data_IF_895136448471
#
_entry.id   IF_895136448471
#
_cell.length_a   1.000
_cell.length_b   1.000
_cell.length_c   1.000
_cell.angle_alpha   90.00
_cell.angle_beta   90.00
_cell.angle_gamma   90.00
#
_symmetry.space_group_name_H-M   'P 1'
#
loop_
_entity.id
_entity.type
_entity.pdbx_description
1 polymer ?
#
# COMPACT_ATOMS: atom_id res chain seq x y z
N UNK A 1 26.29 -4.01 -17.53
CA UNK A 1 25.89 -4.96 -16.40
C UNK A 1 24.74 -5.27 -16.96
N UNK A 2 23.75 -6.55 -16.75
CA UNK A 2 22.83 -7.20 -17.37
C UNK A 2 21.70 -6.91 -16.72
N UNK A 3 20.80 -6.26 -17.19
CA UNK A 3 19.75 -5.75 -16.23
C UNK A 3 18.52 -6.38 -16.76
N UNK A 4 18.59 -7.44 -16.75
CA UNK A 4 17.95 -8.33 -16.71
C UNK A 4 17.12 -8.55 -15.17
N UNK A 5 16.08 -8.99 -14.78
CA UNK A 5 15.34 -8.77 -13.53
C UNK A 5 16.28 -10.32 -12.87
N UNK A 6 16.91 -10.03 -11.65
CA UNK A 6 17.63 -10.83 -10.85
C UNK A 6 17.40 -11.45 -10.39
N UNK A 7 17.55 -13.10 -9.86
CA UNK A 7 16.97 -14.00 -9.26
C UNK A 7 17.71 -13.15 -7.81
N UNK A 8 16.47 -12.64 -6.92
CA UNK A 8 16.99 -12.04 -5.38
C UNK A 8 16.97 -13.51 -4.36
N UNK A 9 18.21 -13.31 -3.73
CA UNK A 9 18.12 -14.36 -2.76
C UNK A 9 17.69 -14.42 -1.91
N UNK A 10 16.74 -15.44 -0.77
CA UNK A 10 15.68 -15.59 0.10
C UNK A 10 16.63 -15.62 1.24
N UNK A 11 16.35 -14.74 2.36
CA UNK A 11 16.82 -15.07 3.64
C UNK A 11 17.17 -16.49 4.86
N UNK A 12 16.32 -17.66 3.71
CA UNK A 12 15.70 -18.26 4.48
C UNK A 12 15.69 -19.79 3.75
N UNK A 13 16.28 -20.65 4.16
CA UNK A 13 16.25 -21.54 3.52
C UNK A 13 15.52 -22.62 3.81
N UNK A 14 14.25 -22.93 2.78
CA UNK A 14 13.02 -24.05 3.23
C UNK A 14 12.71 -24.92 1.88
N UNK A 15 12.26 -25.64 2.31
CA UNK A 15 11.65 -26.58 1.29
C UNK A 15 10.71 -25.77 0.60
N UNK A 16 9.98 -25.81 -0.74
CA UNK A 16 8.73 -25.05 -1.47
C UNK A 16 7.61 -25.55 -0.20
N UNK A 17 6.60 -24.24 -0.14
CA UNK A 17 5.46 -24.37 0.53
C UNK A 17 4.38 -23.72 -0.44
N UNK A 18 4.26 -24.71 -0.86
CA UNK A 18 2.56 -24.60 -1.80
C UNK A 18 1.51 -24.18 -1.13
N UNK A 19 0.93 -22.97 -1.65
CA UNK A 19 -0.23 -23.05 -0.89
C UNK A 19 -0.99 -22.19 -1.82
N UNK A 20 -2.53 -21.74 -1.60
CA UNK A 20 -3.34 -20.91 -2.65
C UNK A 20 -3.59 -19.24 -1.93
N UNK A 21 -3.21 -18.39 -2.23
CA UNK A 21 -3.46 -16.99 -1.97
C UNK A 21 -4.34 -16.22 -3.13
N UNK A 22 -5.71 -15.88 -2.85
CA UNK A 22 -5.77 -14.97 -4.01
C UNK A 22 -6.48 -13.57 -3.10
N UNK A 23 -5.97 -12.64 -3.58
CA UNK A 23 -6.14 -11.60 -3.30
C UNK A 23 -7.50 -11.01 -3.24
N UNK A 24 -8.04 -10.58 -2.27
CA UNK A 24 -9.65 -10.52 -2.19
C UNK A 24 -9.89 -9.67 -0.56
N UNK A 25 -11.03 -9.75 -0.39
CA UNK A 25 -11.68 -8.68 0.69
C UNK A 25 -11.87 -9.94 2.17
N UNK A 26 -12.02 -11.19 1.74
CA UNK A 26 -12.19 -12.59 2.95
C UNK A 26 -10.42 -13.01 3.34
N UNK A 27 -9.21 -12.85 2.39
CA UNK A 27 -8.28 -13.11 2.42
C UNK A 27 -6.82 -12.58 2.30
N UNK A 28 -7.66 -11.07 1.92
CA UNK A 28 -5.99 -10.49 2.23
C UNK A 28 -7.19 -8.82 2.95
N UNK A 29 -6.62 -8.41 4.07
CA UNK A 29 -7.05 -7.57 5.00
C UNK A 29 -5.69 -6.29 5.05
N UNK A 30 -5.97 -4.84 5.11
CA UNK A 30 -4.70 -4.16 5.19
C UNK A 30 -5.28 -2.92 6.19
N UNK A 31 -4.84 -2.56 7.05
CA UNK A 31 -5.28 -1.62 7.88
C UNK A 31 -3.80 -0.60 8.27
N UNK A 32 -4.03 0.48 7.67
CA UNK A 32 -3.97 1.79 7.80
C UNK A 32 -3.16 2.04 9.55
N UNK A 33 -2.03 2.51 10.42
CA UNK A 33 -1.56 2.38 11.02
C UNK A 33 -1.04 3.97 10.88
N UNK A 34 -1.65 4.63 11.86
CA UNK A 34 -1.53 6.24 11.56
C UNK A 34 -0.14 6.62 12.18
N UNK A 35 0.75 7.71 11.82
CA UNK A 35 1.47 7.90 11.96
C UNK A 35 1.73 8.64 13.35
N UNK A 36 1.00 8.96 13.86
CA UNK A 36 0.92 9.49 15.29
C UNK A 36 -0.92 9.47 15.49
N UNK A 37 -1.01 9.69 16.65
CA UNK A 37 -2.63 9.68 17.69
C UNK A 37 -3.50 11.01 16.92
N UNK A 38 -4.51 11.27 16.74
CA UNK A 38 -4.95 12.42 16.14
C UNK A 38 -5.32 13.20 17.43
N UNK A 39 -5.46 14.57 17.31
CA UNK A 39 -5.73 15.55 18.11
C UNK A 39 -6.93 15.88 18.83
N UNK A 40 -7.47 15.02 18.16
CA UNK A 40 -9.56 15.23 18.47
C UNK A 40 -10.06 16.43 18.28
N UNK A 41 -9.35 17.21 18.24
CA UNK A 41 -9.25 18.46 17.73
C UNK A 41 -8.84 19.57 16.40
N UNK A 42 -9.48 20.61 16.25
CA UNK A 42 -9.08 21.05 14.84
C UNK A 42 -9.69 21.12 13.67
N UNK A 43 -9.39 21.61 12.53
CA UNK A 43 -10.29 22.43 11.52
C UNK A 43 -10.30 20.41 10.48
N UNK A 44 -9.77 19.75 10.51
CA UNK A 44 -10.25 18.72 10.06
C UNK A 44 -10.82 17.81 10.36
N UNK A 45 -11.90 16.93 9.89
CA UNK A 45 -12.51 15.51 10.45
C UNK A 45 -11.55 14.56 9.78
N UNK A 46 -11.16 13.91 10.56
CA UNK A 46 -10.21 12.60 10.11
C UNK A 46 -11.13 11.19 10.28
N UNK A 47 -11.28 10.71 9.15
CA UNK A 47 -12.23 9.26 9.48
C UNK A 47 -11.71 8.14 9.10
N UNK A 48 -11.78 7.48 9.67
CA UNK A 48 -11.19 5.74 9.20
C UNK A 48 -12.77 5.24 8.70
N UNK A 49 -11.93 4.40 6.95
CA UNK A 49 -12.98 4.34 6.30
C UNK A 49 -12.23 2.67 5.72
N UNK A 50 -13.14 2.15 5.83
CA UNK A 50 -13.45 0.72 5.46
C UNK A 50 -13.85 0.56 3.64
N UNK A 51 -13.52 -0.39 3.02
CA UNK A 51 -13.52 -0.29 1.70
C UNK A 51 -13.16 -1.26 1.35
N UNK A 52 -14.17 -1.67 0.26
CA UNK A 52 -13.75 -2.98 -0.26
C UNK A 52 -14.30 -3.07 -2.05
N UNK A 53 -13.15 -3.69 -2.81
CA UNK A 53 -13.70 -3.55 -4.32
C UNK A 53 -13.18 -2.20 -4.86
N UNK A 54 -12.95 -1.15 -4.08
CA UNK A 54 -12.37 0.31 -4.67
C UNK A 54 -10.82 0.65 -4.54
N UNK A 55 -10.34 1.26 -5.39
CA UNK A 55 -8.68 1.81 -5.43
C UNK A 55 -9.10 3.02 -4.28
N UNK A 56 -8.54 3.22 -3.54
CA UNK A 56 -8.31 5.00 -2.70
C UNK A 56 -8.57 5.95 -3.59
N UNK A 57 -8.53 6.10 -4.58
CA UNK A 57 -9.27 7.00 -5.66
C UNK A 57 -10.41 7.39 -5.87
N UNK A 58 -10.74 5.93 -6.34
CA UNK A 58 -12.51 5.88 -6.77
C UNK A 58 -13.31 5.98 -4.85
N UNK A 59 -12.72 5.56 -3.99
CA UNK A 59 -12.97 6.17 -2.46
C UNK A 59 -13.33 7.67 -2.52
N UNK A 60 -12.10 8.31 -2.84
CA UNK A 60 -12.32 9.60 -3.07
C UNK A 60 -13.65 10.38 -3.49
N UNK A 61 -13.49 9.79 -4.91
CA UNK A 61 -14.51 10.59 -6.01
C UNK A 61 -15.81 10.49 -5.05
N UNK A 62 -15.77 9.18 -4.91
CA UNK A 62 -17.15 8.56 -4.03
C UNK A 62 -17.37 9.55 -2.71
N UNK A 63 -16.66 10.06 -2.06
CA UNK A 63 -16.87 11.07 -0.88
C UNK A 63 -17.06 12.11 -1.63
N UNK A 64 -16.54 12.91 -2.35
CA UNK A 64 -16.39 14.12 -3.71
C UNK A 64 -18.08 13.93 -3.61
N UNK A 65 -18.44 13.41 -4.33
CA UNK A 65 -20.28 13.19 -4.80
C UNK A 65 -21.05 13.27 -3.98
N UNK A 66 -20.74 12.60 -2.53
CA UNK A 66 -22.03 12.52 -1.62
C UNK A 66 -22.12 13.23 -0.81
N UNK A 67 -20.61 14.14 -0.67
CA UNK A 67 -20.50 15.17 0.39
C UNK A 67 -20.67 16.60 -0.14
N UNK A 68 -20.22 16.25 -1.89
CA UNK A 68 -20.03 17.94 -2.39
C UNK A 68 -18.63 18.49 -1.73
N UNK A 69 -18.22 17.41 -1.20
CA UNK A 69 -16.47 18.17 -0.86
C UNK A 69 -15.43 18.42 -2.15
N UNK A 70 -14.79 19.08 -2.14
CA UNK A 70 -13.57 19.19 -3.79
C UNK A 70 -12.62 18.00 -3.06
N UNK A 71 -12.22 16.98 -4.24
CA UNK A 71 -11.37 16.19 -3.84
C UNK A 71 -9.67 16.75 -3.69
N UNK A 72 -9.58 18.17 -4.23
CA UNK A 72 -8.36 18.63 -3.39
C UNK A 72 -7.96 18.68 -1.66
N UNK A 73 -9.56 18.86 -1.61
CA UNK A 73 -10.00 19.32 0.11
C UNK A 73 -9.60 17.62 0.79
N UNK A 74 -9.60 16.84 0.23
CA UNK A 74 -10.02 15.56 0.46
C UNK A 74 -7.99 14.91 1.13
N UNK A 75 -7.68 14.63 2.31
CA UNK A 75 -6.48 14.17 2.28
C UNK A 75 -6.41 12.65 2.75
N UNK A 76 -5.35 11.99 2.34
CA UNK A 76 -5.05 10.71 2.66
C UNK A 76 -3.46 10.11 2.64
N UNK A 77 -3.07 9.23 3.65
CA UNK A 77 -1.51 8.86 3.95
C UNK A 77 -1.18 7.89 2.94
N UNK A 78 -1.81 7.34 2.00
CA UNK A 78 -1.12 6.33 0.89
C UNK A 78 -2.24 5.69 -0.14
N UNK A 79 -1.88 5.14 -1.26
CA UNK A 79 -2.79 4.21 -1.79
C UNK A 79 -3.06 3.04 -1.06
N UNK A 80 -4.17 1.84 -1.14
CA UNK A 80 -4.37 0.63 -0.82
C UNK A 80 -4.83 0.51 -1.64
N UNK A 81 -4.58 -1.80 -1.53
CA UNK A 81 -5.22 -2.29 -2.84
C UNK A 81 -7.03 -2.01 -2.69
N UNK A 82 -6.98 -1.87 -4.05
CA UNK A 82 -8.60 -2.68 -4.77
C UNK A 82 -9.07 -4.04 -4.03
N UNK A 83 -8.16 -5.22 -4.38
CA UNK A 83 -8.34 -6.27 -4.51
C UNK A 83 -8.23 -6.82 -2.95
N UNK A 84 -9.14 -6.09 -1.72
CA UNK A 84 -8.58 -6.56 -0.67
C UNK A 84 -9.46 -5.79 0.15
N UNK A 85 -9.71 -6.18 1.73
CA UNK A 85 -10.85 -5.27 2.50
C UNK A 85 -9.63 -4.10 3.46
N UNK A 86 -9.36 -3.06 3.26
CA UNK A 86 -8.89 -2.07 3.53
C UNK A 86 -9.35 -1.35 4.52
N UNK A 87 -8.55 -0.82 5.73
CA UNK A 87 -8.92 0.42 6.20
C UNK A 87 -7.85 1.40 6.34
N UNK A 88 -8.55 2.46 6.29
CA UNK A 88 -7.19 3.44 5.89
C UNK A 88 -8.25 5.12 6.44
N UNK A 89 -7.26 5.74 6.77
CA UNK A 89 -7.54 7.43 7.31
C UNK A 89 -7.92 8.13 6.54
N UNK A 90 -8.79 8.82 6.11
CA UNK A 90 -8.85 10.12 5.33
C UNK A 90 -9.45 11.44 5.97
N UNK A 91 -8.96 12.73 5.48
CA UNK A 91 -9.35 13.62 6.27
C UNK A 91 -10.05 14.16 5.58
N UNK A 92 -11.22 15.69 5.80
CA UNK A 92 -11.70 16.35 5.08
C UNK A 92 -11.98 17.61 5.67
N UNK A 93 -12.69 18.69 5.25
CA UNK A 93 -12.65 19.85 5.76
C UNK A 93 -13.96 19.94 7.20
N UNK A 94 -14.03 20.11 8.70
CA UNK A 94 -14.53 19.87 9.65
C UNK A 94 -15.98 19.87 9.11
N UNK A 95 -16.21 21.37 8.36
CA UNK A 95 -17.55 21.62 8.24
C UNK A 95 -18.35 20.44 7.20
N UNK A 96 -17.85 19.55 6.85
CA UNK A 96 -18.65 17.96 5.90
C UNK A 96 -18.63 17.13 6.96
N UNK A 97 -17.98 17.21 8.03
CA UNK A 97 -18.55 16.37 9.27
C UNK A 97 -20.03 15.70 9.58
N UNK A 98 -20.84 16.61 9.98
CA UNK A 98 -22.34 16.62 9.77
C UNK A 98 -22.91 16.31 8.32
N UNK A 99 -22.54 15.89 7.55
CA UNK A 99 -22.84 14.80 6.53
C UNK A 99 -22.49 13.65 6.38
N UNK A 100 -21.85 13.32 7.13
CA UNK A 100 -21.10 11.22 7.08
C UNK A 100 -22.32 11.03 7.86
N UNK A 101 -22.68 10.92 8.58
CA UNK A 101 -23.91 10.31 9.25
C UNK A 101 -25.13 10.18 8.90
N UNK A 102 -25.81 11.43 8.06
CA UNK A 102 -26.36 11.56 7.49
C UNK A 102 -26.61 10.81 5.89
N UNK A 103 -25.55 10.65 5.60
CA UNK A 103 -25.21 9.82 4.23
C UNK A 103 -24.80 8.26 4.74
N UNK A 104 -24.49 7.27 5.63
CA UNK A 104 -24.01 6.36 5.88
C UNK A 104 -24.87 5.42 5.22
N UNK A 105 -26.09 5.47 4.67
CA UNK A 105 -26.63 4.45 3.83
C UNK A 105 -26.27 4.34 2.79
N UNK A 106 -26.14 5.78 1.82
CA UNK A 106 -25.17 5.87 0.56
C UNK A 106 -23.93 5.39 0.35
N UNK A 107 -22.98 5.90 1.28
CA UNK A 107 -21.75 5.19 1.51
C UNK A 107 -21.68 3.43 1.62
N UNK A 108 -22.88 3.32 2.34
CA UNK A 108 -23.12 1.34 2.53
C UNK A 108 -22.66 0.88 0.88
N UNK A 109 -23.93 1.34 0.48
CA UNK A 109 -24.49 0.81 -1.03
C UNK A 109 -23.24 1.07 -1.82
N UNK A 110 -22.28 1.83 -1.54
CA UNK A 110 -20.71 1.94 -2.56
C UNK A 110 -19.72 1.39 -1.69
N UNK A 111 -20.08 0.40 -0.72
CA UNK A 111 -19.19 -0.39 -0.36
C UNK A 111 -17.88 0.00 0.49
N UNK A 112 -18.48 1.19 1.32
CA UNK A 112 -17.63 2.09 2.11
C UNK A 112 -18.34 1.80 3.53
N UNK A 113 -17.66 1.97 4.29
CA UNK A 113 -18.32 1.77 6.30
C UNK A 113 -17.31 2.85 6.63
N UNK A 114 -17.83 3.95 7.49
CA UNK A 114 -16.85 4.71 7.86
C UNK A 114 -17.01 3.88 9.87
N UNK A 115 -16.27 3.86 10.24
CA UNK A 115 -15.58 3.00 11.45
C UNK A 115 -15.07 3.80 12.28
N UNK A 116 -15.16 5.54 12.02
CA UNK A 116 -15.21 6.43 13.06
C UNK A 116 -14.47 7.91 13.26
N UNK A 117 -14.83 8.56 13.78
CA UNK A 117 -14.55 10.13 13.42
C UNK A 117 -13.68 10.58 14.48
N UNK A 118 -13.20 11.40 14.37
CA UNK A 118 -11.36 12.21 14.82
C UNK A 118 -11.43 13.27 14.25
N UNK A 119 -10.84 14.60 14.85
CA UNK A 119 -10.25 15.80 14.45
C UNK A 119 -9.16 15.46 14.90
N UNK A 120 -8.66 16.61 13.57
CA UNK A 120 -6.96 16.76 13.60
C UNK A 120 -6.46 18.59 13.40
N UNK A 121 -5.44 19.29 13.39
CA UNK A 121 -5.44 20.67 13.21
C UNK A 121 -5.17 20.66 11.65
N UNK A 122 -4.40 19.00 11.39
CA UNK A 122 -3.91 19.17 9.82
C UNK A 122 -4.39 17.66 8.85
N UNK A 123 -4.59 18.57 7.96
CA UNK A 123 -4.80 17.61 6.93
C UNK A 123 -3.92 16.89 6.76
N UNK A 124 -4.06 15.25 6.18
CA UNK A 124 -3.99 14.10 6.02
C UNK A 124 -3.23 14.22 4.81
N UNK A 125 -1.53 13.87 4.52
CA UNK A 125 -1.18 14.47 3.15
C UNK A 125 -0.26 12.63 3.30
N UNK A 126 0.31 12.88 1.82
CA UNK A 126 0.80 11.21 1.70
C UNK A 126 2.61 11.05 2.84
N UNK A 127 2.45 9.91 2.91
CA UNK A 127 3.57 9.58 3.93
C UNK A 127 3.53 9.64 5.48
N UNK A 128 1.63 10.63 5.56
CA UNK A 128 1.56 10.40 6.55
C UNK A 128 0.38 8.84 7.58
N UNK A 129 1.84 8.17 7.43
CA UNK A 129 0.71 6.88 8.37
C UNK A 129 2.31 6.08 8.51
N UNK A 130 2.37 5.44 9.86
CA UNK A 130 3.65 4.49 10.42
C UNK A 130 4.10 3.55 9.37
N UNK A 131 2.61 2.85 9.24
CA UNK A 131 2.87 1.46 8.30
C UNK A 131 1.35 1.00 8.08
N UNK A 132 1.42 -0.20 7.68
CA UNK A 132 -0.01 -0.88 7.76
C UNK A 132 0.36 -2.19 8.30
N UNK A 133 -0.77 -2.72 8.91
CA UNK A 133 -1.01 -4.26 9.66
C UNK A 133 -1.98 -5.04 8.40
N UNK A 134 -1.23 -6.21 7.87
CA UNK A 134 -1.50 -6.94 7.21
C UNK A 134 -2.21 -8.05 8.02
N UNK A 135 -3.45 -8.56 7.30
CA UNK A 135 -3.89 -10.02 7.62
C UNK A 135 -4.19 -10.85 6.01
N UNK A 136 -3.46 -12.34 6.02
CA UNK A 136 -3.17 -12.91 5.07
C UNK A 136 -3.57 -14.03 5.49
N UNK A 137 -4.61 -14.82 4.62
CA UNK A 137 -5.18 -16.22 4.29
C UNK A 137 -4.83 -17.13 3.63
N UNK A 138 -3.61 -17.80 3.71
CA UNK A 138 -3.90 -19.02 2.70
C UNK A 138 -4.00 -20.20 2.82
N UNK A 139 -4.66 -20.70 1.98
CA UNK A 139 -5.44 -21.72 1.80
C UNK A 139 -4.75 -23.04 0.69
N UNK A 140 -5.62 -24.25 0.82
CA UNK A 140 -5.08 -25.55 0.20
C UNK A 140 -3.47 -25.37 0.65
N UNK A 141 -3.49 -25.34 1.88
CA UNK A 141 -2.18 -26.20 2.94
C UNK A 141 -2.38 -27.15 3.00
N UNK A 142 -1.22 -28.22 3.07
CA UNK A 142 -1.22 -29.18 3.77
C UNK A 142 -0.85 -29.11 5.04
N UNK A 143 -0.92 -30.25 6.26
CA UNK A 143 -0.45 -29.85 6.93
C UNK A 143 0.96 -30.03 7.44
N UNK A 144 1.46 -30.47 6.50
CA UNK A 144 3.09 -30.45 6.56
C UNK A 144 3.63 -29.07 5.70
N UNK A 145 3.15 -28.39 4.60
CA UNK A 145 3.18 -27.37 4.25
C UNK A 145 2.78 -25.91 5.28
N UNK A 146 1.44 -26.48 6.39
CA UNK A 146 1.28 -25.55 7.53
C UNK A 146 2.79 -25.28 8.70
N UNK A 147 3.06 -26.28 9.07
CA UNK A 147 4.69 -26.53 9.60
C UNK A 147 5.93 -25.45 9.73
N UNK A 148 6.11 -26.19 8.34
CA UNK A 148 7.48 -25.41 7.61
C UNK A 148 7.01 -23.51 7.55
N UNK A 149 5.91 -23.64 7.11
CA UNK A 149 5.24 -22.11 7.02
C UNK A 149 5.27 -21.59 8.42
N UNK A 150 4.97 -22.09 9.78
CA UNK A 150 5.12 -21.87 11.14
C UNK A 150 6.44 -21.64 11.43
N UNK A 151 7.53 -22.44 10.66
CA UNK A 151 9.00 -22.40 11.26
C UNK A 151 9.54 -21.40 10.71
N UNK A 152 9.43 -21.10 9.14
CA UNK A 152 9.83 -19.85 8.76
C UNK A 152 9.48 -18.70 9.33
N UNK A 153 8.09 -18.69 9.86
CA UNK A 153 7.75 -17.11 10.07
C UNK A 153 8.09 -17.21 11.42
N UNK A 154 8.70 -18.17 12.35
CA UNK A 154 9.00 -18.16 13.80
C UNK A 154 10.56 -17.35 13.41
N UNK A 155 11.27 -17.26 11.89
CA UNK A 155 12.38 -17.25 11.51
C UNK A 155 12.19 -15.44 10.98
N UNK A 156 10.99 -14.96 10.74
CA UNK A 156 10.94 -13.80 10.34
C UNK A 156 10.74 -12.60 11.37
N UNK A 157 10.28 -13.76 12.54
CA UNK A 157 9.26 -12.73 13.60
C UNK A 157 10.84 -12.28 14.09
N UNK A 158 11.60 -13.34 14.53
CA UNK A 158 13.02 -13.28 15.22
C UNK A 158 14.06 -12.28 14.63
N UNK A 159 13.94 -12.49 13.10
CA UNK A 159 15.06 -11.97 12.37
C UNK A 159 14.81 -11.02 11.13
N UNK A 160 12.96 -11.15 10.92
CA UNK A 160 13.09 -10.14 9.92
C UNK A 160 13.01 -10.83 8.49
N UNK A 161 12.67 -9.90 7.62
CA UNK A 161 13.09 -10.05 6.21
C UNK A 161 14.26 -9.25 5.25
N UNK A 162 14.06 -9.71 3.92
CA UNK A 162 14.99 -8.44 3.50
C UNK A 162 14.10 -7.85 3.15
N UNK A 163 14.36 -6.59 2.50
CA UNK A 163 13.40 -5.27 2.78
C UNK A 163 13.58 -5.23 1.13
N UNK A 164 12.87 -6.41 0.10
CA UNK A 164 12.85 -5.94 -1.05
C UNK A 164 11.73 -5.36 -1.89
N UNK A 165 12.56 -4.20 -2.89
CA UNK A 165 11.14 -3.46 -3.58
C UNK A 165 10.46 -4.97 -4.39
N UNK A 166 9.21 -4.69 -4.41
CA UNK A 166 8.45 -6.18 -5.10
C UNK A 166 8.29 -5.49 -6.39
N UNK A 167 7.72 -6.82 -7.57
CA UNK A 167 7.44 -6.22 -9.09
C UNK A 167 6.90 -5.17 -9.34
N UNK A 168 5.25 -5.00 -8.95
CA UNK A 168 5.39 -3.42 -8.76
C UNK A 168 6.05 -2.48 -9.12
N UNK A 169 7.22 -2.18 -8.23
CA UNK A 169 7.77 -1.12 -8.19
C UNK A 169 8.27 -0.76 -9.44
N UNK A 170 8.80 -2.36 -10.41
CA UNK A 170 8.84 -1.71 -12.05
C UNK A 170 7.96 -2.20 -13.29
N UNK A 171 7.07 -2.14 -13.27
CA UNK A 171 5.88 -1.71 -13.74
C UNK A 171 5.53 -3.36 -14.25
N UNK A 172 4.44 -3.33 -15.20
CA UNK A 172 3.75 -4.84 -15.53
C UNK A 172 4.77 -5.84 -16.61
N UNK A 173 5.93 -4.97 -17.21
CA UNK A 173 6.79 -5.53 -18.02
C UNK A 173 8.13 -5.43 -17.09
N UNK A 174 8.15 -5.21 -16.22
CA UNK A 174 9.53 -5.11 -15.07
C UNK A 174 10.66 -4.74 -16.00
N UNK A 175 10.70 -3.23 -16.69
CA UNK A 175 11.11 -2.43 -17.22
C UNK A 175 11.32 -1.38 -16.81
N UNK A 176 10.40 -1.05 -15.70
CA UNK A 176 11.02 0.87 -15.31
C UNK A 176 12.15 1.21 -15.19
N UNK A 177 12.72 -0.01 -14.34
CA UNK A 177 14.17 0.50 -13.85
C UNK A 177 15.38 0.38 -15.66
N UNK A 178 15.19 0.05 -16.27
CA UNK A 178 16.00 0.28 -17.80
C UNK A 178 15.80 1.49 -18.31
N UNK A 179 14.34 1.67 -18.33
CA UNK A 179 13.91 2.77 -18.81
C UNK A 179 14.27 4.25 -17.47
N UNK A 180 14.45 4.34 -17.05
CA UNK A 180 14.87 5.11 -15.41
C UNK A 180 16.71 5.43 -16.29
N UNK A 181 17.73 4.73 -16.45
CA UNK A 181 18.58 3.92 -16.46
C UNK A 181 19.36 4.93 -17.87
N UNK A 182 18.21 4.69 -19.07
CA UNK A 182 18.41 5.41 -19.86
C UNK A 182 18.12 7.39 -19.96
N UNK A 183 17.26 7.40 -18.78
CA UNK A 183 17.16 8.83 -18.63
C UNK A 183 18.62 9.89 -17.50
N UNK A 184 19.12 8.49 -16.78
CA UNK A 184 20.31 9.07 -16.08
C UNK A 184 21.30 9.49 -17.31
N UNK A 185 21.19 8.23 -18.34
CA UNK A 185 22.26 8.48 -19.10
C UNK A 185 22.19 9.15 -20.64
N UNK A 186 21.00 9.99 -20.32
CA UNK A 186 20.21 11.16 -21.30
C UNK A 186 19.83 10.69 -22.75
N UNK A 187 19.69 9.18 -22.44
CA UNK A 187 19.54 8.48 -23.76
C UNK A 187 17.82 8.71 -24.10
N UNK A 188 16.82 9.13 -23.15
CA UNK A 188 15.63 9.41 -23.52
C UNK A 188 15.19 9.81 -22.37
N UNK A 189 13.78 10.96 -22.76
CA UNK A 189 13.37 11.97 -21.22
C UNK A 189 11.57 11.85 -22.06
N UNK A 190 10.96 11.78 -21.13
CA UNK A 190 9.64 11.78 -21.42
C UNK A 190 8.78 13.53 -21.04
N UNK A 191 8.43 13.45 -21.61
CA UNK A 191 7.36 15.27 -21.45
C UNK A 191 6.57 15.48 -20.06
N UNK A 192 6.40 14.04 -18.67
CA UNK A 192 6.26 14.52 -18.20
C UNK A 192 7.21 14.04 -16.81
N UNK A 193 7.27 15.47 -16.41
CA UNK A 193 8.49 15.68 -15.01
C UNK A 193 8.43 14.03 -13.95
N UNK A 194 7.17 13.96 -13.47
CA UNK A 194 7.02 13.22 -12.23
C UNK A 194 7.28 11.84 -12.79
N UNK A 195 7.01 11.29 -14.56
CA UNK A 195 7.07 9.86 -14.91
C UNK A 195 8.86 9.85 -14.80
N UNK A 196 9.51 11.07 -15.38
CA UNK A 196 10.96 10.82 -15.02
C UNK A 196 11.56 10.10 -13.34
N UNK A 197 10.72 11.00 -12.85
CA UNK A 197 11.16 10.99 -11.58
C UNK A 197 10.67 9.91 -10.66
N UNK A 198 10.30 9.15 -11.10
CA UNK A 198 9.40 8.24 -10.99
C UNK A 198 10.31 6.53 -11.47
N UNK A 199 10.38 7.16 -12.76
CA UNK A 199 11.51 5.74 -13.30
C UNK A 199 12.76 5.89 -12.59
N UNK A 200 13.12 7.15 -12.38
CA UNK A 200 14.55 7.15 -12.39
C UNK A 200 15.15 6.32 -10.46
N UNK A 201 13.56 6.37 -9.53
CA UNK A 201 13.51 5.96 -8.76
C UNK A 201 13.39 4.50 -8.56
N UNK A 202 12.58 3.69 -9.78
CA UNK A 202 12.96 2.76 -10.16
C UNK A 202 14.16 1.75 -10.20
N UNK A 203 14.88 2.72 -11.32
CA UNK A 203 16.11 2.40 -11.06
C UNK A 203 17.04 2.36 -9.52
N UNK A 204 17.04 2.81 -8.95
CA UNK A 204 17.23 3.35 -7.62
C UNK A 204 16.74 1.70 -7.00
N UNK A 205 15.53 1.64 -7.14
CA UNK A 205 14.94 0.18 -6.34
C UNK A 205 15.61 -0.62 -6.85
N UNK A 206 16.43 -1.07 -8.37
CA UNK A 206 16.37 -2.12 -8.60
C UNK A 206 17.76 -2.51 -8.00
N UNK A 207 18.96 -1.29 -7.88
CA UNK A 207 20.10 -1.07 -7.53
C UNK A 207 20.14 -1.97 -6.06
N UNK A 208 19.58 -1.10 -5.18
CA UNK A 208 19.36 -1.55 -3.77
C UNK A 208 18.65 -2.93 -3.25
N UNK A 209 17.92 -3.41 -4.67
CA UNK A 209 17.58 -4.77 -4.85
C UNK A 209 18.61 -5.60 -4.66
N UNK A 210 19.44 -5.14 -5.63
CA UNK A 210 21.03 -5.85 -6.16
C UNK A 210 21.65 -6.27 -5.11
N UNK A 211 22.57 -4.67 -4.42
CA UNK A 211 23.04 -4.95 -3.24
C UNK A 211 23.22 -5.43 -1.97
N UNK A 212 21.29 -5.31 -1.72
CA UNK A 212 20.81 -6.14 -0.75
C UNK A 212 20.53 -7.55 -0.82
N UNK A 213 20.53 -7.89 -2.29
CA UNK A 213 20.84 -9.96 -2.37
C UNK A 213 22.24 -10.28 -2.18
N UNK A 214 23.08 -8.91 -2.33
CA UNK A 214 24.72 -9.81 -2.88
C UNK A 214 24.58 -9.67 -1.45
N UNK A 215 23.97 -8.82 -0.42
CA UNK A 215 24.73 -8.75 1.19
C UNK A 215 24.00 -10.05 1.65
N UNK A 216 23.33 -10.42 1.31
CA UNK A 216 22.76 -11.77 1.96
C UNK A 216 23.77 -13.44 1.52
N UNK A 217 24.98 -12.63 0.82
CA UNK A 217 25.60 -13.93 0.67
C UNK A 217 26.87 -14.14 1.56
N UNK A 218 27.08 -13.12 2.49
CA UNK A 218 28.20 -12.98 3.23
C UNK A 218 27.06 -13.37 4.99
#
# INVERSE_FOLDING_TARGET
>A
MNLNFMPLLHAYNHASIDFHFNSSARDFCVHEVPLYEFSNTGEHAVIQVRKSGLSTLEMLQIFSQILGVRIAELGYAGLKDKNALTTQFISLPKKYAPLLEKNTSNFQEKNLKILSLNYHHNKIKLGHLKGNRFFMRFKKMTPLNAQKTEQVLEQIAQFGMPNYFGPQRFGKFNDNHQEGLKILQNQTKFAHQKLNAFLISSYQSYLFNALLSKRLEI
#
